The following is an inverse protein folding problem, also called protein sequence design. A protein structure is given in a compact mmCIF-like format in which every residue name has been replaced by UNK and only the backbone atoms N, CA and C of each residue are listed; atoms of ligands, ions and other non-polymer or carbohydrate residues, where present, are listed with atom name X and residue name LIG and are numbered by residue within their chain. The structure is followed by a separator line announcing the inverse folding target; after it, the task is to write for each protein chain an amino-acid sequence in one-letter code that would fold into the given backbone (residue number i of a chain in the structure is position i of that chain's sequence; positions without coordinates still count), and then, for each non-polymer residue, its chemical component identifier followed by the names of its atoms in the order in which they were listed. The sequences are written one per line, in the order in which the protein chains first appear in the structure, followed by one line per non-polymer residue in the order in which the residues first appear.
data_IF_043736796869
#
_entry.id   IF_043736796869
#
_cell.length_a   1.000
_cell.length_b   1.000
_cell.length_c   1.000
_cell.angle_alpha   90.00
_cell.angle_beta   90.00
_cell.angle_gamma   90.00
#
_symmetry.space_group_name_H-M   'P 1'
#
loop_
_entity.id
_entity.type
_entity.pdbx_description
1 polymer ?
#
# COMPACT_ATOMS: atom_id res chain seq x y z
N UNK A 1 15.39 -6.74 -10.83
CA UNK A 1 15.73 -5.68 -11.52
C UNK A 1 13.98 -4.94 -11.25
N UNK A 2 14.55 -3.40 -10.60
CA UNK A 2 13.40 -2.67 -9.94
C UNK A 2 12.80 -2.00 -11.04
N UNK A 3 12.04 -2.70 -11.73
CA UNK A 3 10.76 -1.69 -12.74
C UNK A 3 10.55 -0.31 -12.26
N UNK A 4 10.89 0.56 -12.77
CA UNK A 4 10.27 2.17 -12.93
C UNK A 4 8.89 2.09 -13.46
N UNK A 5 7.99 1.74 -12.69
CA UNK A 5 7.01 1.34 -13.40
C UNK A 5 5.40 2.43 -13.32
N UNK A 6 5.92 3.13 -12.31
CA UNK A 6 4.65 4.11 -11.56
C UNK A 6 3.73 4.20 -12.45
N UNK A 7 3.72 4.91 -13.64
CA UNK A 7 2.41 4.80 -14.20
C UNK A 7 1.35 3.83 -15.23
N UNK A 8 2.15 2.51 -15.16
CA UNK A 8 0.88 1.47 -15.37
C UNK A 8 -0.20 1.59 -13.61
N UNK A 9 0.34 1.64 -13.17
CA UNK A 9 0.20 1.60 -11.20
C UNK A 9 -0.80 3.00 -11.43
N UNK A 10 -0.65 4.18 -11.54
CA UNK A 10 -1.44 5.44 -11.65
C UNK A 10 -2.65 4.60 -12.78
N UNK A 11 -2.65 4.29 -13.94
CA UNK A 11 -4.28 3.73 -14.48
C UNK A 11 -4.73 2.83 -13.40
N UNK A 12 -4.07 2.11 -13.12
CA UNK A 12 -4.61 0.87 -12.00
C UNK A 12 -5.41 1.72 -11.03
N UNK A 13 -4.97 2.24 -10.24
CA UNK A 13 -5.50 3.26 -8.97
C UNK A 13 -6.49 4.37 -9.83
N UNK A 14 -6.42 4.85 -10.42
CA UNK A 14 -7.16 5.65 -11.32
C UNK A 14 -8.67 4.61 -11.53
N UNK A 15 -8.63 3.82 -12.20
CA UNK A 15 -9.87 2.68 -12.57
C UNK A 15 -10.38 2.45 -11.30
N UNK A 16 -9.35 1.96 -10.16
CA UNK A 16 -10.31 1.92 -9.18
C UNK A 16 -10.76 2.71 -8.33
N UNK A 17 -9.75 4.06 -8.19
CA UNK A 17 -11.39 5.02 -7.73
C UNK A 17 -12.54 5.71 -8.78
N UNK A 18 -12.25 5.28 -9.91
CA UNK A 18 -13.67 5.55 -10.74
C UNK A 18 -14.69 4.19 -10.30
N UNK A 19 -14.02 3.24 -10.34
CA UNK A 19 -14.84 1.74 -9.80
C UNK A 19 -15.97 2.07 -8.58
N UNK A 20 -15.13 2.66 -7.55
CA UNK A 20 -15.61 3.05 -6.13
C UNK A 20 -15.96 1.98 -5.36
N UNK A 21 -15.68 0.33 -5.70
CA UNK A 21 -16.25 -0.44 -4.94
C UNK A 21 -15.37 -0.52 -3.68
N UNK A 22 -13.77 -0.11 -3.45
CA UNK A 22 -13.43 -0.33 -2.42
C UNK A 22 -13.89 0.24 -1.15
N UNK A 23 -15.07 1.38 -1.36
CA UNK A 23 -15.56 2.15 -0.29
C UNK A 23 -16.64 1.23 0.66
N UNK A 24 -17.29 -0.54 -0.10
CA UNK A 24 -17.67 -0.93 0.54
C UNK A 24 -17.07 -2.08 1.30
N UNK A 25 -15.48 -2.11 1.33
CA UNK A 25 -14.65 -3.40 2.23
C UNK A 25 -13.83 -2.49 2.94
N UNK A 26 -13.43 -3.31 4.17
CA UNK A 26 -12.86 -2.75 5.33
C UNK A 26 -11.12 -2.67 5.39
N UNK A 27 -10.81 -3.18 3.94
CA UNK A 27 -9.35 -3.23 3.48
C UNK A 27 -9.41 -3.15 1.68
N UNK A 28 -8.63 -3.01 0.87
CA UNK A 28 -8.27 -2.69 -0.31
C UNK A 28 -6.39 -3.69 -0.22
N UNK A 29 -6.07 -4.81 -0.95
CA UNK A 29 -5.17 -5.45 -0.68
C UNK A 29 -4.59 -5.04 -2.11
N UNK A 30 -3.38 -4.60 -2.52
CA UNK A 30 -2.68 -4.79 -3.77
C UNK A 30 -1.85 -6.16 -3.30
N UNK A 31 -1.38 -7.08 -4.56
CA UNK A 31 -1.15 -8.15 -4.60
C UNK A 31 -0.50 -8.43 -5.66
N UNK A 32 0.99 -8.87 -5.82
CA UNK A 32 1.82 -8.60 -7.01
C UNK A 32 1.53 -10.51 -7.73
N UNK A 33 1.69 -10.32 -9.06
CA UNK A 33 1.50 -11.59 -9.86
C UNK A 33 1.85 -12.99 -9.48
N UNK A 34 3.20 -12.84 -8.93
CA UNK A 34 3.74 -13.84 -8.59
C UNK A 34 3.84 -14.10 -6.65
N UNK A 35 2.58 -13.95 -6.19
CA UNK A 35 2.79 -13.64 -4.54
C UNK A 35 1.14 -14.70 -4.69
N UNK A 36 1.73 -15.75 -3.79
CA UNK A 36 0.80 -17.04 -3.14
C UNK A 36 -0.49 -16.37 -2.05
N UNK A 37 -1.29 -15.66 -2.56
CA UNK A 37 -2.65 -15.03 -1.51
C UNK A 37 -3.37 -16.20 -0.60
N UNK A 38 -3.56 -16.00 0.51
CA UNK A 38 -4.14 -16.27 1.61
C UNK A 38 -5.15 -15.94 1.81
N UNK A 39 -6.70 -15.59 1.37
CA UNK A 39 -7.14 -14.47 1.85
C UNK A 39 -7.79 -15.07 3.30
N UNK A 40 -8.03 -16.28 3.85
CA UNK A 40 -8.52 -16.77 4.96
C UNK A 40 -7.72 -15.96 6.21
N UNK A 41 -6.21 -16.10 6.33
CA UNK A 41 -5.54 -15.57 7.06
C UNK A 41 -5.05 -14.61 7.44
N UNK A 42 -5.52 -13.33 6.41
CA UNK A 42 -5.71 -11.76 6.65
C UNK A 42 -6.92 -11.52 7.45
N UNK A 43 -8.26 -11.87 6.91
CA UNK A 43 -9.20 -11.75 7.84
C UNK A 43 -9.39 -12.21 9.35
N UNK A 44 -8.45 -13.56 9.70
CA UNK A 44 -7.93 -13.95 11.27
C UNK A 44 -6.60 -12.66 11.69
N UNK A 45 -5.77 -12.27 10.87
CA UNK A 45 -4.88 -11.62 11.45
C UNK A 45 -4.63 -9.65 11.52
N UNK A 46 -5.77 -9.45 10.64
CA UNK A 46 -5.89 -7.90 10.18
C UNK A 46 -6.73 -7.47 11.45
N UNK A 47 -6.32 -6.24 12.39
CA UNK A 47 -7.03 -5.86 13.44
C UNK A 47 -8.17 -5.24 12.54
N UNK A 48 -9.44 -5.53 13.39
CA UNK A 48 -10.57 -4.60 12.58
C UNK A 48 -9.93 -2.76 13.08
N UNK A 49 -9.92 -1.83 12.27
CA UNK A 49 -9.65 -0.08 12.48
C UNK A 49 -10.91 0.41 12.82
N UNK A 50 -11.19 1.55 13.90
CA UNK A 50 -12.41 1.73 14.09
C UNK A 50 -12.93 2.83 12.84
N UNK A 51 -14.00 3.49 12.42
CA UNK A 51 -14.32 3.91 11.67
C UNK A 51 -13.79 5.17 11.03
N UNK A 52 -12.85 5.51 10.14
CA UNK A 52 -12.20 6.62 9.43
C UNK A 52 -11.07 6.39 9.86
N UNK A 53 -10.54 5.25 10.66
CA UNK A 53 -9.13 4.75 10.54
C UNK A 53 -8.17 4.99 9.35
N UNK A 54 -7.42 5.26 9.22
CA UNK A 54 -5.97 5.53 7.84
C UNK A 54 -4.76 4.92 8.32
N UNK A 55 -4.66 3.46 8.06
CA UNK A 55 -3.97 2.77 8.28
C UNK A 55 -3.64 2.04 7.20
N UNK A 56 -2.38 1.68 6.80
CA UNK A 56 -1.47 0.75 6.40
C UNK A 56 -0.52 0.13 6.89
N UNK A 57 -0.12 -1.13 6.63
CA UNK A 57 0.88 -2.30 7.18
C UNK A 57 1.90 -2.08 6.37
N UNK A 58 3.07 -1.85 7.19
CA UNK A 58 4.26 -2.10 7.19
C UNK A 58 4.74 -3.78 6.96
N UNK A 59 5.23 -4.29 5.48
CA UNK A 59 5.42 -5.80 5.55
C UNK A 59 7.18 -6.06 5.81
N UNK A 60 7.95 -5.18 5.74
CA UNK A 60 9.33 -4.92 5.55
C UNK A 60 9.70 -4.21 6.89
N UNK A 61 10.76 -5.02 7.64
CA UNK A 61 10.74 -4.82 8.87
C UNK A 61 12.13 -4.17 9.17
N UNK A 62 12.95 -3.08 9.62
CA UNK A 62 13.64 -2.33 9.64
C UNK A 62 14.73 -1.18 8.52
N UNK A 63 13.60 -1.12 7.73
CA UNK A 63 13.52 -0.13 6.61
C UNK A 63 12.71 1.64 6.90
N UNK A 64 13.00 2.19 6.48
CA UNK A 64 12.26 3.35 7.13
C UNK A 64 11.18 3.81 6.08
N UNK A 65 11.11 2.59 4.80
CA UNK A 65 9.58 2.68 3.96
C UNK A 65 9.16 1.31 3.98
N UNK A 66 8.48 0.75 4.72
CA UNK A 66 8.27 -0.46 4.58
C UNK A 66 6.98 -1.47 4.30
N UNK A 67 6.18 -0.03 3.86
CA UNK A 67 4.99 -0.64 2.67
C UNK A 67 6.11 -1.20 1.41
N UNK A 68 6.41 -2.82 1.17
CA UNK A 68 6.90 -2.80 0.10
C UNK A 68 6.50 -3.80 -1.07
N UNK A 69 6.35 -4.33 -2.25
CA UNK A 69 6.82 -4.72 -3.38
C UNK A 69 5.00 -5.51 -3.42
N UNK A 70 5.60 -6.73 -2.90
CA UNK A 70 4.49 -8.08 -3.21
C UNK A 70 3.17 -7.91 -2.80
N UNK A 71 2.87 -7.40 -1.48
CA UNK A 71 1.50 -7.23 -0.36
C UNK A 71 1.48 -5.84 0.36
N UNK A 72 0.68 -5.37 0.04
CA UNK A 72 0.42 -3.64 -0.12
C UNK A 72 -0.90 -3.83 0.98
N UNK A 73 -1.41 -3.94 1.91
CA UNK A 73 -2.26 -3.76 2.71
C UNK A 73 -2.92 -2.20 3.60
N UNK A 74 -4.53 -1.94 2.64
CA UNK A 74 -4.70 -0.53 3.15
C UNK A 74 -6.10 -0.52 3.84
N UNK A 75 -6.49 -0.04 4.92
CA UNK A 75 -7.37 0.00 5.33
C UNK A 75 -8.29 1.54 4.59
N UNK A 76 -9.76 0.86 4.33
CA UNK A 76 -10.37 1.65 3.75
C UNK A 76 -10.42 3.54 3.90
N UNK A 77 -9.55 3.58 4.93
CA UNK A 77 -9.83 5.34 5.01
C UNK A 77 -8.28 5.35 4.59
N UNK A 78 -7.46 4.94 4.43
CA UNK A 78 -5.47 5.16 3.91
C UNK A 78 -6.07 5.07 2.59
N UNK A 79 -7.01 3.37 1.70
CA UNK A 79 -7.29 3.92 0.41
C UNK A 79 -7.22 5.36 -0.25
N UNK A 80 -8.64 5.37 0.59
CA UNK A 80 -9.19 7.07 0.19
C UNK A 80 -8.57 8.15 0.18
N UNK A 81 -7.90 8.00 1.30
CA UNK A 81 -6.98 9.12 1.36
C UNK A 81 -5.97 9.72 0.36
N UNK A 82 -5.46 7.91 -0.14
CA UNK A 82 -4.78 7.71 -1.86
C UNK A 82 -5.25 8.63 -2.32
N UNK A 83 -6.32 7.82 -2.65
CA UNK A 83 -6.88 7.80 -4.15
C UNK A 83 -7.07 9.56 -4.19
N UNK A 84 -7.47 10.00 -3.36
CA UNK A 84 -7.71 11.48 -3.13
C UNK A 84 -6.74 12.48 -3.15
N UNK A 85 -6.05 12.13 -2.97
CA UNK A 85 -4.17 12.87 -2.74
C UNK A 85 -3.54 12.37 -4.14
N UNK A 86 -4.10 11.32 -4.84
CA UNK A 86 -2.75 11.05 -5.64
C UNK A 86 -2.36 11.96 -6.74
N UNK A 87 -3.46 13.04 -7.35
CA UNK A 87 -3.11 13.86 -8.35
C UNK A 87 -2.32 14.63 -8.16
N UNK A 88 -2.53 15.22 -6.73
CA UNK A 88 -1.46 16.33 -5.90
C UNK A 88 -0.36 16.03 -5.87
N UNK A 89 -0.06 14.09 -4.99
CA UNK A 89 1.10 13.58 -5.22
C UNK A 89 1.92 13.73 -6.53
N UNK A 90 1.40 13.60 -7.33
CA UNK A 90 2.43 13.50 -8.53
C UNK A 90 2.62 14.54 -8.65
N UNK A 91 2.43 15.76 -8.54
CA UNK A 91 3.02 17.05 -8.75
C UNK A 91 3.86 17.80 -7.56
N UNK A 92 3.93 17.12 -6.36
CA UNK A 92 4.48 16.94 -5.06
C UNK A 92 5.91 16.17 -4.86
N UNK A 93 5.39 15.34 -4.81
CA UNK A 93 6.35 13.87 -4.63
C UNK A 93 8.10 14.05 -5.77
N UNK A 94 9.47 14.00 -5.45
CA UNK A 94 9.91 13.60 -6.66
C UNK A 94 10.27 12.53 -6.73
N UNK A 95 8.85 11.34 -7.18
CA UNK A 95 8.70 9.83 -7.34
C UNK A 95 10.07 9.70 -8.72
N UNK A 96 9.91 10.45 -9.60
CA UNK A 96 10.26 10.33 -11.18
C UNK A 96 11.92 10.09 -10.60
N UNK A 97 12.45 10.96 -9.52
CA UNK A 97 14.06 10.49 -9.17
C UNK A 97 14.44 8.76 -8.71
N UNK A 98 13.45 7.46 -8.99
CA UNK A 98 13.89 6.44 -9.43
C UNK A 98 12.76 5.52 -8.01
N UNK A 99 11.61 5.80 -7.83
CA UNK A 99 10.89 5.85 -6.71
C UNK A 99 9.92 3.82 -6.82
N UNK A 100 9.72 3.22 -6.26
CA UNK A 100 8.96 2.00 -6.79
C UNK A 100 7.59 3.13 -6.95
N UNK A 101 6.83 2.54 -6.95
CA UNK A 101 5.38 2.67 -6.87
C UNK A 101 4.79 2.44 -5.49
N UNK A 102 5.10 1.37 -4.60
CA UNK A 102 5.03 0.88 -3.26
C UNK A 102 5.33 2.64 -2.42
N UNK A 103 6.76 2.75 -2.76
CA UNK A 103 6.95 4.19 -2.10
C UNK A 103 6.46 4.83 -2.75
N UNK A 104 6.02 5.34 -3.68
CA UNK A 104 4.99 6.58 -3.95
C UNK A 104 3.64 6.40 -2.95
N UNK A 105 3.19 5.39 -3.26
CA UNK A 105 1.52 4.85 -2.39
C UNK A 105 2.19 5.11 -0.81
N UNK A 106 3.21 4.76 -0.47
CA UNK A 106 3.33 4.94 0.96
C UNK A 106 3.39 6.99 1.65
N UNK A 107 4.54 7.24 0.49
CA UNK A 107 4.57 8.76 0.51
C UNK A 107 3.57 9.42 0.14
N UNK A 108 2.31 9.06 -0.53
CA UNK A 108 1.57 9.84 -0.86
C UNK A 108 0.63 9.83 0.23
N UNK A 109 0.05 8.71 0.86
CA UNK A 109 -0.28 7.76 2.24
C UNK A 109 0.08 8.94 3.24
N UNK A 110 0.95 8.71 3.35
CA UNK A 110 2.11 10.01 4.89
C UNK A 110 1.43 10.96 4.88
N UNK A 111 1.52 12.22 3.45
CA UNK A 111 1.09 12.96 3.51
C UNK A 111 -0.15 13.11 3.58
N UNK A 112 -1.45 12.03 3.04
CA UNK A 112 -2.66 12.61 3.29
C UNK A 112 -3.09 11.95 4.84
N UNK A 113 -2.12 12.24 5.48
CA UNK A 113 -2.26 11.91 7.33
C UNK A 113 -2.58 10.25 7.55
N UNK A 114 -2.32 9.39 6.86
CA UNK A 114 -2.30 8.00 6.81
C UNK A 114 -0.99 7.22 7.84
N UNK A 115 -1.31 6.67 8.14
CA UNK A 115 -0.05 6.24 9.30
C UNK A 115 -0.17 4.83 9.38
N UNK A 116 1.38 4.24 9.13
CA UNK A 116 2.27 2.96 8.87
C UNK A 116 2.21 2.05 10.47
N UNK A 117 1.66 1.18 10.18
CA UNK A 117 1.26 0.16 11.29
C UNK A 117 2.29 -1.21 11.37
N UNK A 118 2.98 -2.02 12.06
CA UNK A 118 3.42 -2.95 11.84
C UNK A 118 2.81 -4.12 11.57
N UNK A 119 3.17 -5.00 9.92
CA UNK A 119 2.65 -5.98 9.76
C UNK A 119 3.05 -7.01 9.59
N UNK A 120 4.73 -7.19 9.92
CA UNK A 120 5.51 -8.45 9.65
C UNK A 120 5.11 -9.91 9.70
N UNK A 121 3.98 -10.03 10.57
CA UNK A 121 3.59 -11.50 10.48
C UNK A 121 2.54 -11.69 9.52
N UNK A 122 2.56 -10.43 8.43
CA UNK A 122 1.30 -10.83 7.68
C UNK A 122 2.09 -10.82 6.12
N UNK A 123 3.45 -11.56 5.96
CA UNK A 123 3.69 -11.56 4.83
C UNK A 123 5.45 -12.09 4.95
N UNK A 124 5.51 -13.34 4.48
CA UNK A 124 7.01 -13.94 3.87
C UNK A 124 7.82 -13.50 2.76
N UNK A 125 8.26 -12.35 2.76
CA UNK A 125 9.13 -11.90 1.41
C UNK A 125 10.47 -12.17 1.74
N UNK A 126 10.82 -12.86 0.65
CA UNK A 126 12.58 -13.23 0.54
C UNK A 126 13.24 -11.98 -0.50
N UNK A 127 12.58 -10.43 -0.75
CA UNK A 127 13.16 -9.79 -1.34
C UNK A 127 13.47 -8.33 -0.36
N UNK A 128 12.53 -8.77 0.75
CA UNK A 128 12.86 -7.80 1.88
C UNK A 128 13.75 -8.64 2.93
N UNK A 129 14.76 -8.71 3.06
CA UNK A 129 16.11 -9.03 4.12
C UNK A 129 16.11 -7.56 5.14
N UNK A 130 15.01 -7.59 5.89
CA UNK A 130 15.12 -7.05 6.95
C UNK A 130 16.21 -7.44 8.12
N UNK A 131 17.56 -6.94 7.51
CA UNK A 131 18.55 -7.28 8.67
C UNK A 131 18.13 -8.02 9.98
N UNK A 132 18.56 -8.80 9.70
CA UNK A 132 18.87 -9.99 11.12
C UNK A 132 19.82 -8.88 12.46
#
# INVERSE_FOLDING_TARGET
GSWVNTQPFFHAWGALRQDGRYLDYDYTIKVDPDTVFFPAMFRQRLPMQGPGARVFFNNCPNVGNGFYGSLEIMSNGAIAAFLNAMDQCQIQLPFQQGWGEDLFCQKCMESAGAVGQPGYDLMADGNCQGAG
#
